data_IF_758756967015
#
_entry.id   IF_758756967015
#
_cell.length_a   1.000
_cell.length_b   1.000
_cell.length_c   1.000
_cell.angle_alpha   90.00
_cell.angle_beta   90.00
_cell.angle_gamma   90.00
#
_symmetry.space_group_name_H-M   'P 1'
#
loop_
_entity.id
_entity.type
_entity.pdbx_description
1 polymer ?
#
# COMPACT_ATOMS: atom_id res chain seq x y z
N UNK A 1 63.42 -52.41 2.92
CA UNK A 1 63.44 -51.45 2.58
C UNK A 1 62.19 -50.92 2.12
N UNK A 2 60.73 -50.60 2.50
CA UNK A 2 59.74 -50.29 2.11
C UNK A 2 59.49 -49.17 1.38
N UNK A 3 59.77 -48.55 0.45
CA UNK A 3 59.24 -46.94 0.02
C UNK A 3 58.04 -46.89 0.32
N UNK A 4 57.52 -45.74 1.33
CA UNK A 4 56.17 -45.45 1.31
C UNK A 4 55.64 -44.30 0.33
N UNK A 5 54.63 -44.54 -1.07
CA UNK A 5 54.81 -43.39 -1.85
C UNK A 5 53.73 -42.54 -1.44
N UNK A 6 53.78 -41.68 -0.91
CA UNK A 6 52.63 -40.07 -0.59
C UNK A 6 52.05 -40.32 -1.75
N UNK A 7 50.86 -40.13 -2.15
CA UNK A 7 49.31 -39.59 -3.19
C UNK A 7 49.75 -38.29 -2.83
N UNK A 8 49.73 -36.82 -2.85
CA UNK A 8 48.98 -35.72 -2.37
C UNK A 8 48.03 -35.68 -3.86
N UNK A 9 47.03 -36.05 -2.92
CA UNK A 9 45.34 -35.77 -3.46
C UNK A 9 45.23 -34.12 -3.59
N UNK A 10 45.35 -33.57 -4.65
CA UNK A 10 44.81 -31.74 -4.33
C UNK A 10 43.49 -32.11 -4.86
N UNK A 11 42.40 -31.64 -3.97
CA UNK A 11 41.52 -31.56 -3.94
C UNK A 11 41.01 -30.02 -4.55
N UNK A 12 41.09 -29.57 -5.73
CA UNK A 12 40.44 -28.63 -6.25
C UNK A 12 39.22 -28.43 -6.06
N UNK A 13 38.90 -27.42 -5.34
CA UNK A 13 37.79 -26.96 -4.74
C UNK A 13 37.25 -25.72 -5.89
N UNK A 14 36.69 -26.16 -6.77
CA UNK A 14 36.02 -25.62 -7.89
C UNK A 14 34.96 -24.72 -7.29
N UNK A 15 35.41 -23.25 -6.91
CA UNK A 15 34.24 -22.65 -5.95
C UNK A 15 33.62 -21.69 -7.38
N UNK A 16 31.86 -22.53 -7.66
CA UNK A 16 31.04 -22.62 -8.56
C UNK A 16 30.87 -21.11 -7.83
N UNK A 17 31.55 -19.96 -8.73
CA UNK A 17 30.54 -18.72 -8.57
C UNK A 17 29.15 -18.52 -9.34
N UNK A 18 28.16 -19.28 -8.61
CA UNK A 18 26.76 -19.11 -8.89
C UNK A 18 26.53 -17.41 -8.81
N UNK A 19 26.64 -16.67 -10.11
CA UNK A 19 25.91 -15.88 -9.59
C UNK A 19 24.71 -15.85 -10.64
N UNK A 20 24.13 -16.31 -9.27
CA UNK A 20 22.57 -16.13 -9.16
C UNK A 20 22.02 -14.58 -9.02
N UNK A 21 21.88 -14.29 -10.61
CA UNK A 21 20.87 -13.11 -10.58
C UNK A 21 19.50 -13.01 -9.89
N UNK A 22 19.72 -12.89 -8.58
CA UNK A 22 18.65 -13.16 -7.52
C UNK A 22 17.91 -11.79 -7.99
N UNK A 23 17.09 -11.43 -9.13
CA UNK A 23 15.79 -10.56 -9.38
C UNK A 23 15.09 -10.51 -8.23
N UNK A 24 15.92 -9.63 -6.97
CA UNK A 24 14.89 -9.33 -5.80
C UNK A 24 13.46 -8.92 -6.35
N UNK A 25 12.38 -9.76 -6.40
CA UNK A 25 11.21 -8.96 -6.93
C UNK A 25 10.92 -7.54 -6.43
N UNK A 26 10.95 -6.70 -7.18
CA UNK A 26 10.69 -5.41 -7.28
C UNK A 26 9.82 -5.19 -5.56
N UNK A 27 9.95 -4.61 -4.42
CA UNK A 27 9.03 -4.09 -3.78
C UNK A 27 8.37 -3.39 -3.82
N UNK A 28 8.31 -2.38 -5.13
CA UNK A 28 8.06 -1.41 -5.42
C UNK A 28 7.14 -1.32 -7.09
N UNK A 29 6.07 -1.36 -7.02
CA UNK A 29 5.51 -1.27 -8.40
C UNK A 29 5.34 0.86 -8.46
N UNK A 30 5.36 1.09 -9.71
CA UNK A 30 4.78 2.14 -9.90
C UNK A 30 3.62 2.33 -11.50
N UNK A 31 2.68 2.54 -11.37
CA UNK A 31 1.32 2.99 -12.30
C UNK A 31 1.22 4.18 -12.90
N UNK A 32 1.14 4.96 -14.31
CA UNK A 32 0.29 6.14 -14.49
C UNK A 32 -1.20 5.95 -14.79
N UNK A 33 -1.77 6.87 -14.45
CA UNK A 33 -2.93 6.86 -14.62
C UNK A 33 -3.40 8.12 -15.60
N UNK A 34 -4.40 8.74 -16.71
CA UNK A 34 -5.45 7.12 -16.45
C UNK A 34 -5.36 5.99 -17.50
N UNK A 35 -4.16 5.76 -18.12
CA UNK A 35 -3.93 4.58 -18.74
C UNK A 35 -3.88 3.25 -18.23
N UNK A 36 -3.41 2.97 -16.84
CA UNK A 36 -3.57 1.84 -16.16
C UNK A 36 -4.81 1.28 -14.94
N UNK A 37 -5.68 2.60 -15.42
CA UNK A 37 -6.78 2.68 -14.25
C UNK A 37 -7.66 1.86 -13.86
N UNK A 38 -7.91 1.14 -14.95
CA UNK A 38 -8.89 -0.67 -14.44
C UNK A 38 -7.73 -1.29 -13.87
N UNK A 39 -6.77 -1.34 -13.90
CA UNK A 39 -5.83 -2.54 -13.11
C UNK A 39 -5.46 -2.08 -11.60
N UNK A 40 -5.49 -0.75 -11.33
CA UNK A 40 -5.00 -0.05 -10.12
C UNK A 40 -6.15 0.43 -9.50
N UNK A 41 -7.23 0.23 -9.84
CA UNK A 41 -8.72 0.01 -9.24
C UNK A 41 -8.68 -1.31 -8.71
N UNK A 42 -8.61 -2.23 -9.09
CA UNK A 42 -8.80 -3.23 -9.10
C UNK A 42 -7.81 -3.70 -7.95
N UNK A 43 -6.67 -3.55 -8.15
CA UNK A 43 -5.42 -3.75 -7.34
C UNK A 43 -5.53 -3.23 -5.83
N UNK A 44 -6.37 -1.97 -5.63
CA UNK A 44 -6.67 -1.37 -4.55
C UNK A 44 -7.79 -2.02 -3.91
N UNK A 45 -8.67 -2.45 -4.50
CA UNK A 45 -10.17 -3.20 -4.10
C UNK A 45 -9.79 -4.46 -3.29
N UNK A 46 -8.82 -5.42 -3.85
CA UNK A 46 -8.49 -6.68 -3.75
C UNK A 46 -7.52 -6.06 -2.63
N UNK A 47 -6.72 -5.23 -2.03
CA UNK A 47 -6.07 -4.94 -0.85
C UNK A 47 -6.97 -4.62 0.53
N UNK A 48 -8.23 -4.29 -0.45
CA UNK A 48 -8.99 -3.74 1.03
C UNK A 48 -9.44 -5.39 1.42
N UNK A 49 -10.26 -5.85 0.20
CA UNK A 49 -10.93 -6.89 0.76
C UNK A 49 -10.26 -8.10 1.20
N UNK A 50 -8.93 -8.09 0.65
CA UNK A 50 -8.30 -9.45 1.36
C UNK A 50 -6.88 -8.97 2.72
N UNK A 51 -7.37 -7.68 3.12
CA UNK A 51 -6.93 -7.56 4.01
C UNK A 51 -7.30 -8.24 5.42
N UNK A 52 -6.60 -8.85 6.70
CA UNK A 52 -6.85 -9.78 7.76
C UNK A 52 -6.56 -8.79 9.04
N UNK A 53 -6.08 -7.80 9.03
CA UNK A 53 -6.07 -6.70 10.47
C UNK A 53 -6.47 -5.56 10.55
N UNK A 54 -5.49 -4.65 9.71
CA UNK A 54 -5.92 -3.49 10.02
C UNK A 54 -5.42 -2.61 8.58
N UNK A 55 -6.53 -1.58 7.97
CA UNK A 55 -6.13 -0.94 7.38
C UNK A 55 -6.30 0.65 7.66
N UNK A 56 -5.32 2.15 7.37
CA UNK A 56 -5.16 2.98 7.40
C UNK A 56 -4.50 3.49 6.47
N UNK A 57 -6.05 5.05 6.37
CA UNK A 57 -5.71 5.75 5.22
C UNK A 57 -5.52 7.25 5.78
N UNK A 58 -5.06 8.15 5.15
CA UNK A 58 -4.93 9.45 4.85
C UNK A 58 -5.33 9.86 3.50
N UNK A 59 -6.42 10.85 3.20
CA UNK A 59 -7.05 10.40 2.20
C UNK A 59 -7.79 12.05 1.91
N UNK A 60 -7.02 13.17 1.10
CA UNK A 60 -7.58 14.59 0.63
C UNK A 60 -9.12 14.58 0.46
N UNK A 61 -8.75 13.84 -0.92
CA UNK A 61 -10.23 14.12 -2.02
C UNK A 61 -10.83 12.54 -1.44
N UNK A 62 -12.05 11.98 -1.26
CA UNK A 62 -12.16 10.76 -1.04
C UNK A 62 -13.95 10.58 -1.29
N UNK A 63 -14.29 10.42 -2.63
CA UNK A 63 -15.71 10.05 -3.57
C UNK A 63 -16.01 8.88 -3.55
N UNK A 64 -14.98 7.99 -4.11
CA UNK A 64 -14.81 6.69 -4.67
C UNK A 64 -15.72 5.61 -4.40
N UNK A 65 -17.67 5.05 -4.19
CA UNK A 65 -18.04 4.36 -3.36
C UNK A 65 -17.62 3.35 -3.65
N UNK A 66 -17.23 2.52 -4.50
CA UNK A 66 -17.03 1.48 -4.53
C UNK A 66 -15.70 1.19 -3.57
N UNK A 67 -14.65 2.00 -3.30
CA UNK A 67 -13.29 2.00 -2.02
C UNK A 67 -14.34 1.81 -0.85
N UNK A 68 -15.11 2.80 -0.21
CA UNK A 68 -16.14 2.72 0.53
C UNK A 68 -17.02 1.54 0.91
N UNK A 69 -17.35 0.95 -0.29
CA UNK A 69 -18.00 -0.22 0.31
C UNK A 69 -17.47 -1.84 0.48
N UNK A 70 -16.46 -1.37 -0.22
CA UNK A 70 -15.07 -2.71 0.22
C UNK A 70 -14.48 -2.29 1.68
N UNK A 71 -14.20 -1.20 2.19
CA UNK A 71 -13.84 -0.76 3.27
C UNK A 71 -15.00 -1.37 4.54
N UNK A 72 -16.07 -0.83 4.32
CA UNK A 72 -17.10 -1.42 4.75
C UNK A 72 -17.25 -3.07 5.19
N UNK A 73 -17.50 -3.60 4.02
CA UNK A 73 -17.24 -5.39 4.12
C UNK A 73 -15.75 -5.39 4.82
N UNK A 74 -14.47 -5.14 4.30
CA UNK A 74 -13.51 -5.31 5.42
C UNK A 74 -13.92 -5.41 6.98
N UNK A 75 -14.10 -4.33 7.21
CA UNK A 75 -14.58 -3.99 8.48
C UNK A 75 -15.44 -5.18 9.08
N UNK A 76 -16.54 -5.41 8.74
CA UNK A 76 -17.51 -6.35 9.13
C UNK A 76 -16.89 -8.09 9.14
N UNK A 77 -16.13 -7.91 8.09
CA UNK A 77 -14.76 -8.89 8.59
C UNK A 77 -13.83 -8.47 9.73
N UNK A 78 -14.04 -7.75 10.47
CA UNK A 78 -13.18 -7.80 11.64
C UNK A 78 -11.71 -6.97 11.36
N UNK A 79 -11.70 -6.02 10.08
CA UNK A 79 -10.48 -5.62 9.42
C UNK A 79 -10.69 -4.28 10.56
N UNK A 80 -9.51 -4.01 11.22
CA UNK A 80 -10.06 -2.13 12.07
C UNK A 80 -9.48 -1.58 11.07
N UNK A 81 -10.76 -0.41 10.67
CA UNK A 81 -10.10 -0.06 9.37
C UNK A 81 -10.24 1.60 10.20
N UNK A 82 -9.35 2.65 9.99
CA UNK A 82 -9.10 4.08 10.03
C UNK A 82 -9.12 4.64 8.82
N UNK A 83 -10.07 5.63 8.58
CA UNK A 83 -9.80 6.92 7.29
C UNK A 83 -9.74 8.35 8.06
N UNK A 84 -8.52 9.15 8.07
CA UNK A 84 -8.41 10.43 8.25
C UNK A 84 -8.82 11.25 7.19
N UNK A 85 -9.51 11.91 7.24
CA UNK A 85 -10.68 13.10 6.06
C UNK A 85 -9.61 14.42 5.82
N UNK A 86 -9.73 15.56 5.27
CA UNK A 86 -9.58 16.59 5.07
C UNK A 86 -10.73 17.06 5.76
N UNK A 87 -10.47 18.21 6.74
CA UNK A 87 -11.97 19.07 7.44
C UNK A 87 -12.60 19.74 6.69
N UNK A 88 -11.42 20.38 5.60
CA UNK A 88 -12.61 21.76 4.40
C UNK A 88 -13.13 20.56 3.45
N UNK A 89 -12.68 19.41 2.94
CA UNK A 89 -13.14 19.08 2.06
C UNK A 89 -14.25 18.40 2.23
N UNK A 90 -14.45 17.98 3.80
CA UNK A 90 -15.95 17.61 4.28
C UNK A 90 -16.68 18.14 5.12
N UNK A 91 -16.62 19.43 4.77
CA UNK A 91 -17.42 20.37 4.56
C UNK A 91 -18.14 20.89 3.35
N UNK A 92 -17.29 20.14 2.28
CA UNK A 92 -17.85 20.60 0.60
C UNK A 92 -18.84 19.21 0.67
N UNK A 93 -18.41 17.81 0.47
CA UNK A 93 -18.59 16.84 0.71
C UNK A 93 -18.58 15.53 2.02
N UNK A 94 -19.75 15.37 2.48
CA UNK A 94 -19.56 14.34 3.37
C UNK A 94 -19.71 13.30 3.18
N UNK A 95 -20.70 12.96 1.97
CA UNK A 95 -20.97 11.32 1.54
C UNK A 95 -20.38 10.10 2.63
N UNK A 96 -19.18 10.22 1.95
CA UNK A 96 -18.46 9.00 1.99
C UNK A 96 -18.07 9.13 3.61
N UNK A 97 -17.68 10.01 4.31
CA UNK A 97 -17.58 10.53 5.50
C UNK A 97 -18.34 9.91 6.43
N UNK A 98 -19.69 10.31 6.48
CA UNK A 98 -21.15 10.25 6.92
C UNK A 98 -21.27 8.35 6.66
N UNK A 99 -20.91 8.08 5.30
CA UNK A 99 -21.19 6.60 4.74
C UNK A 99 -20.72 5.60 5.39
N UNK A 100 -18.95 5.74 6.16
CA UNK A 100 -18.26 5.30 6.95
C UNK A 100 -18.04 4.97 8.43
N UNK A 101 -18.44 6.50 8.83
CA UNK A 101 -18.87 6.97 10.19
C UNK A 101 -19.99 5.86 10.40
N UNK A 102 -21.07 6.28 9.80
CA UNK A 102 -22.74 5.23 10.30
C UNK A 102 -22.17 3.79 10.07
N UNK A 103 -20.90 3.42 9.55
CA UNK A 103 -21.14 1.68 9.21
C UNK A 103 -19.88 1.60 9.93
N UNK A 104 -19.56 2.27 11.52
CA UNK A 104 -18.94 1.71 12.11
C UNK A 104 -17.28 2.19 12.19
N UNK A 105 -17.10 2.69 11.18
CA UNK A 105 -15.15 2.75 10.57
C UNK A 105 -15.09 3.89 11.19
N UNK A 106 -14.00 3.70 11.71
CA UNK A 106 -12.92 5.07 12.79
C UNK A 106 -12.38 5.98 11.23
N UNK A 107 -13.85 7.23 11.84
CA UNK A 107 -13.16 8.02 10.93
C UNK A 107 -12.74 8.96 11.93
N UNK A 108 -11.86 10.42 11.12
CA UNK A 108 -10.80 11.27 12.00
C UNK A 108 -10.40 12.02 10.81
N UNK A 109 -11.19 13.58 11.46
CA UNK A 109 -10.40 14.84 10.80
C UNK A 109 -9.40 15.76 11.03
N UNK A 110 -8.72 15.82 10.12
CA UNK A 110 -7.46 16.74 10.46
C UNK A 110 -7.61 18.19 11.09
N UNK A 111 -7.09 18.57 12.39
CA UNK A 111 -6.75 19.73 12.25
C UNK A 111 -6.52 20.97 11.76
N UNK A 112 -5.61 20.62 10.31
CA UNK A 112 -5.05 21.69 9.96
C UNK A 112 -5.17 20.78 8.13
N UNK A 113 -5.23 21.51 7.24
CA UNK A 113 -5.13 20.57 5.83
C UNK A 113 -4.40 19.90 5.39
N UNK A 114 -4.78 18.54 5.53
CA UNK A 114 -4.27 17.45 4.89
C UNK A 114 -4.28 17.00 3.21
N UNK A 115 -3.39 17.08 3.16
CA UNK A 115 -2.93 16.80 1.44
C UNK A 115 -2.62 15.92 0.94
N UNK A 116 -2.59 14.51 2.41
CA UNK A 116 -2.30 13.06 1.52
C UNK A 116 -2.92 12.36 0.78
N UNK A 117 -2.65 11.69 0.24
CA UNK A 117 -3.12 10.26 -0.35
C UNK A 117 -2.43 9.08 -0.62
N UNK A 118 -2.53 8.59 1.21
CA UNK A 118 -2.08 6.99 1.40
C UNK A 118 -2.61 6.68 1.69
N UNK A 119 -2.48 4.67 1.77
CA UNK A 119 -3.07 4.17 2.40
C UNK A 119 -2.21 2.77 2.74
N UNK A 120 -2.65 2.24 3.76
CA UNK A 120 -1.64 0.84 4.39
C UNK A 120 -2.26 0.05 5.03
N UNK A 121 -2.22 -0.98 4.56
CA UNK A 121 -2.83 -2.48 4.43
C UNK A 121 -1.99 -3.46 5.37
N UNK A 122 -2.71 -3.96 6.15
CA UNK A 122 -1.86 -4.77 7.61
C UNK A 122 -0.33 -4.75 7.43
N UNK A 123 0.06 -3.35 7.31
CA UNK A 123 1.75 -2.81 7.23
C UNK A 123 2.27 -3.63 6.43
N UNK A 124 1.82 -4.23 5.32
CA UNK A 124 2.54 -5.11 4.42
C UNK A 124 2.76 -4.73 3.31
N UNK A 125 1.47 -4.10 2.42
CA UNK A 125 1.75 -2.98 1.64
C UNK A 125 0.75 -1.59 1.96
N UNK A 126 1.86 -0.31 1.16
CA UNK A 126 1.45 0.99 1.15
C UNK A 126 1.23 1.10 -0.15
N UNK A 127 0.38 2.07 -0.16
CA UNK A 127 0.00 3.05 -1.77
C UNK A 127 -0.30 4.38 -1.22
N UNK A 128 0.49 5.07 -2.42
CA UNK A 128 0.74 6.75 -2.20
C UNK A 128 1.14 6.88 -3.40
N UNK A 129 0.85 8.08 -3.46
CA UNK A 129 1.05 8.89 -4.96
C UNK A 129 0.06 10.33 -4.79
N UNK A 130 0.44 11.01 -5.87
CA UNK A 130 -0.88 12.35 -6.35
C UNK A 130 -2.27 11.89 -6.47
N UNK A 131 -2.89 10.79 -6.36
CA UNK A 131 -4.21 10.15 -6.70
C UNK A 131 -4.73 10.60 -5.83
N UNK A 132 -6.19 11.34 -5.86
CA UNK A 132 -7.29 11.27 -4.67
C UNK A 132 -8.23 10.03 -5.35
N UNK A 133 -8.85 9.35 -4.11
CA UNK A 133 -9.38 8.17 -4.60
C UNK A 133 -11.04 8.94 -4.96
N UNK A 134 -11.05 9.74 -6.21
CA UNK A 134 -11.88 10.53 -6.89
C UNK A 134 -12.34 9.59 -8.15
N UNK A 135 -13.49 9.45 -8.89
CA UNK A 135 -13.66 9.26 -10.23
C UNK A 135 -12.46 10.11 -11.15
N UNK A 136 -12.47 11.22 -11.36
CA UNK A 136 -11.48 12.47 -11.78
C UNK A 136 -10.08 11.55 -11.96
N UNK A 137 -9.63 11.62 -10.61
CA UNK A 137 -8.35 11.33 -9.81
C UNK A 137 -8.05 9.93 -10.84
N UNK A 138 -9.02 8.88 -10.90
CA UNK A 138 -8.71 7.65 -12.12
C UNK A 138 -9.35 7.62 -13.35
N UNK A 139 -10.01 8.58 -13.90
CA UNK A 139 -9.77 8.23 -15.56
C UNK A 139 -9.57 9.60 -16.05
N UNK A 140 -9.46 10.69 -15.57
CA UNK A 140 -9.74 12.07 -15.89
C UNK A 140 -7.81 12.51 -16.36
N UNK A 141 -7.50 12.60 -14.94
CA UNK A 141 -5.92 13.37 -14.55
C UNK A 141 -4.81 12.19 -15.34
N UNK A 142 -3.77 12.86 -15.04
CA UNK A 142 -2.46 12.61 -15.20
C UNK A 142 -2.37 12.11 -13.87
N UNK A 143 -1.91 11.23 -13.40
CA UNK A 143 -1.63 10.63 -12.24
C UNK A 143 -0.71 9.82 -11.99
N UNK A 144 0.75 9.60 -11.08
CA UNK A 144 1.36 8.32 -10.74
C UNK A 144 0.47 8.06 -9.09
N UNK A 145 0.76 6.41 -8.90
CA UNK A 145 0.37 5.75 -7.87
C UNK A 145 1.96 4.67 -7.76
N UNK A 146 2.14 4.68 -6.45
CA UNK A 146 3.36 3.69 -6.03
C UNK A 146 2.71 2.56 -5.62
N UNK A 147 2.76 1.48 -5.30
CA UNK A 147 3.06 0.62 -4.26
C UNK A 147 4.09 -0.21 -3.91
N UNK A 148 4.04 -0.40 -2.87
CA UNK A 148 5.26 -0.68 -1.61
C UNK A 148 5.11 -1.31 -1.03
N UNK A 149 6.06 -2.94 -0.66
CA UNK A 149 6.61 -3.48 0.23
C UNK A 149 7.39 -3.25 1.44
N UNK A 150 8.00 -2.01 0.71
CA UNK A 150 9.01 -1.66 1.93
C UNK A 150 9.06 -1.45 3.23
N UNK A 151 9.15 -1.81 4.03
CA UNK A 151 8.75 -1.85 5.50
C UNK A 151 9.63 -0.71 6.07
N UNK A 152 10.61 0.06 5.78
CA UNK A 152 10.85 1.04 6.29
C UNK A 152 10.01 2.49 5.88
N UNK A 153 9.94 2.44 4.37
CA UNK A 153 8.53 3.06 3.84
C UNK A 153 7.27 3.40 4.51
N UNK A 154 6.61 1.85 4.99
CA UNK A 154 5.94 1.68 5.48
C UNK A 154 5.28 2.30 7.16
N UNK A 155 6.73 1.71 7.77
CA UNK A 155 6.73 2.19 9.02
C UNK A 155 6.85 4.01 9.30
N UNK A 156 7.43 4.58 8.27
CA UNK A 156 7.69 6.03 8.19
C UNK A 156 6.36 7.08 8.03
N UNK A 157 5.54 6.16 6.94
CA UNK A 157 4.48 6.29 6.19
C UNK A 157 3.43 6.37 7.83
N UNK A 158 3.03 4.99 8.36
CA UNK A 158 2.19 4.61 9.75
C UNK A 158 2.60 6.16 10.92
N UNK A 159 3.75 6.35 10.65
CA UNK A 159 4.10 7.25 11.83
C UNK A 159 3.77 8.48 11.55
N UNK A 160 3.59 9.09 10.08
CA UNK A 160 3.12 10.10 9.66
C UNK A 160 2.10 10.40 10.37
N UNK A 161 1.24 9.48 9.63
CA UNK A 161 -0.52 9.09 9.89
C UNK A 161 -1.56 9.56 11.37
N UNK A 162 -0.13 8.66 11.67
CA UNK A 162 -0.72 8.24 13.73
C UNK A 162 -0.32 10.04 14.13
N UNK A 163 0.84 10.70 13.78
CA UNK A 163 0.77 12.29 14.45
C UNK A 163 -0.37 13.20 13.79
N UNK A 164 -1.45 13.06 12.90
CA UNK A 164 -2.52 13.51 12.25
C UNK A 164 -3.58 13.88 13.26
#
# INVERSE_FOLDING_TARGET
>A
MVKLLIIFLFLSFSFLNANENFVLASQNDVYSLPSESSFVKDKIEDLILNSKSEINIAMYNFSYKKFAKALKKASKNGVKVTVLFDKEKIKKDSKIYNYLKNNGIKTILSDRKMHLKVAIFDNDVAVLGSINWTKESFEENDEIILFTKDKKVILKLKNIINKL
#
